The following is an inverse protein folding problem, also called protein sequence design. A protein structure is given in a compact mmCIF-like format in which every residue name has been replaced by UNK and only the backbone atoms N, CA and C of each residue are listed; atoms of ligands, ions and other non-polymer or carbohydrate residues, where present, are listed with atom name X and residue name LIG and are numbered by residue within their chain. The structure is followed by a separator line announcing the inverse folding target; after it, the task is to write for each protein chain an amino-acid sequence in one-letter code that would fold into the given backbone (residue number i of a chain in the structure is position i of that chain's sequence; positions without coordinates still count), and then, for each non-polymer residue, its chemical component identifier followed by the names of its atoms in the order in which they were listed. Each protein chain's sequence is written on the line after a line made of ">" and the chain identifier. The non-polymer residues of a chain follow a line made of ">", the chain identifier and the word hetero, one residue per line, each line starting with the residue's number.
data_IF_098860743212
#
_entry.id   IF_098860743212
#
_cell.length_a   1.000
_cell.length_b   1.000
_cell.length_c   1.000
_cell.angle_alpha   90.00
_cell.angle_beta   90.00
_cell.angle_gamma   90.00
#
_symmetry.space_group_name_H-M   'P 1'
#
loop_
_entity.id
_entity.type
_entity.pdbx_description
1 polymer ?
#
# COMPACT_ATOMS: atom_id res chain seq x y z
N UNK A 1 -0.83 -13.93 -3.12
CA UNK A 1 0.14 -13.76 -2.07
C UNK A 1 -0.50 -13.28 -0.96
N UNK A 2 -1.01 -14.17 0.15
CA UNK A 2 -1.23 -13.65 1.62
C UNK A 2 -0.04 -12.51 1.58
N UNK A 3 -0.56 -10.92 1.87
CA UNK A 3 0.55 -9.99 2.29
C UNK A 3 0.33 -10.44 3.73
N UNK A 4 1.36 -9.84 4.49
CA UNK A 4 1.78 -10.37 5.57
C UNK A 4 1.07 -9.35 6.88
N UNK A 5 -0.62 -9.40 6.61
CA UNK A 5 -1.44 -8.34 7.32
C UNK A 5 -1.88 -9.08 8.61
N UNK A 6 -1.70 -8.16 9.56
CA UNK A 6 -2.47 -8.33 10.92
C UNK A 6 -3.89 -7.68 11.12
N UNK A 7 -5.20 -8.06 12.00
CA UNK A 7 -6.08 -7.88 12.20
C UNK A 7 -5.84 -7.00 12.89
N UNK A 8 -6.41 -5.46 12.29
CA UNK A 8 -6.44 -3.93 13.34
C UNK A 8 -7.49 -4.31 14.67
N UNK A 9 -8.31 -4.91 14.48
CA UNK A 9 -9.16 -5.45 15.81
C UNK A 9 -8.64 -5.28 16.96
N UNK A 10 -8.99 -4.16 18.42
CA UNK A 10 -8.58 -4.36 19.41
C UNK A 10 -8.02 -5.87 19.89
N UNK A 11 -6.79 -5.89 20.28
CA UNK A 11 -6.57 -7.51 20.99
C UNK A 11 -6.43 -8.84 19.70
N UNK A 12 -7.16 -8.51 18.79
CA UNK A 12 -7.17 -9.62 17.84
C UNK A 12 -5.76 -9.86 17.10
N UNK A 13 -5.07 -9.20 16.11
CA UNK A 13 -3.54 -8.99 16.06
C UNK A 13 -3.39 -10.37 15.07
N UNK A 14 -4.64 -11.16 14.98
CA UNK A 14 -4.29 -12.32 14.02
C UNK A 14 -3.84 -12.64 12.52
N UNK A 15 -3.15 -12.87 11.86
CA UNK A 15 -3.01 -13.03 10.44
C UNK A 15 -4.39 -12.71 9.69
N UNK A 16 -4.44 -11.91 8.80
CA UNK A 16 -5.49 -11.52 7.59
C UNK A 16 -5.04 -12.57 6.48
N UNK A 17 -5.74 -13.42 6.06
CA UNK A 17 -5.76 -14.08 5.02
C UNK A 17 -7.19 -13.89 4.06
N UNK A 18 -6.77 -14.11 2.58
CA UNK A 18 -7.54 -14.18 1.64
C UNK A 18 -8.85 -14.22 1.98
N UNK A 19 -10.07 -14.28 1.91
CA UNK A 19 -11.18 -14.83 1.31
C UNK A 19 -12.46 -14.27 1.14
N UNK A 20 -12.08 -15.06 -0.41
CA UNK A 20 -12.94 -14.71 -1.57
C UNK A 20 -13.06 -12.11 -1.64
N UNK A 21 -13.58 -12.22 -1.26
CA UNK A 21 -13.45 -10.31 -1.32
C UNK A 21 -13.23 -10.01 -0.60
N UNK A 22 -12.66 -10.46 0.74
CA UNK A 22 -12.64 -10.19 1.49
C UNK A 22 -10.68 -10.54 2.31
N UNK A 23 -10.39 -9.64 3.34
CA UNK A 23 -9.16 -10.41 3.97
C UNK A 23 -9.49 -10.39 5.09
N UNK A 24 -9.72 -11.93 6.39
CA UNK A 24 -10.37 -12.33 7.56
C UNK A 24 -9.46 -12.94 8.57
N UNK A 25 -9.74 -13.01 9.37
CA UNK A 25 -8.75 -13.67 10.28
C UNK A 25 -9.55 -14.62 10.79
N UNK A 26 -8.36 -15.59 11.87
CA UNK A 26 -9.31 -17.07 12.27
C UNK A 26 -10.58 -16.58 13.54
N UNK A 27 -10.54 -15.53 13.91
CA UNK A 27 -11.60 -14.93 14.70
C UNK A 27 -13.02 -14.34 13.81
N UNK A 28 -13.02 -14.41 12.87
CA UNK A 28 -14.26 -14.12 12.09
C UNK A 28 -14.43 -12.40 11.41
N UNK A 29 -12.95 -11.65 12.16
CA UNK A 29 -13.33 -10.26 11.77
C UNK A 29 -12.91 -10.17 9.95
N UNK A 30 -13.62 -9.39 9.33
CA UNK A 30 -13.57 -9.48 7.83
C UNK A 30 -13.00 -7.82 7.09
N UNK A 31 -12.24 -7.78 6.30
CA UNK A 31 -12.56 -6.26 6.21
C UNK A 31 -12.70 -6.64 4.24
N UNK A 32 -13.19 -5.85 3.83
CA UNK A 32 -13.42 -5.97 2.49
C UNK A 32 -12.72 -5.52 1.77
N UNK A 33 -12.68 -6.08 0.51
CA UNK A 33 -11.53 -5.49 -0.83
C UNK A 33 -12.45 -4.66 -1.71
N UNK A 34 -12.11 -2.88 -1.22
CA UNK A 34 -12.81 -2.00 -2.26
C UNK A 34 -12.81 -2.36 -3.95
N UNK A 35 -13.31 -2.09 -4.60
CA UNK A 35 -13.86 -2.39 -5.64
C UNK A 35 -12.83 -1.86 -6.67
N UNK A 36 -11.56 -1.37 -6.33
CA UNK A 36 -10.43 -0.74 -6.69
C UNK A 36 -9.34 -1.63 -6.39
N UNK A 37 -9.38 -2.29 -5.35
CA UNK A 37 -8.29 -3.14 -4.88
C UNK A 37 -7.39 -3.14 -4.03
N UNK A 38 -8.06 -1.89 -3.03
CA UNK A 38 -7.28 -1.37 -2.01
C UNK A 38 -8.27 -1.98 -0.68
N UNK A 39 -7.81 -2.37 0.55
CA UNK A 39 -8.35 -2.61 1.66
C UNK A 39 -8.45 -1.54 2.59
N UNK A 40 -9.08 -1.24 3.36
CA UNK A 40 -9.49 -0.28 4.34
C UNK A 40 -9.15 -0.81 5.92
N UNK A 41 -7.91 -0.73 6.03
CA UNK A 41 -7.64 -1.54 7.65
C UNK A 41 -8.04 -0.43 8.93
N UNK A 42 -8.31 1.04 8.35
CA UNK A 42 -8.40 2.09 9.36
C UNK A 42 -10.12 1.97 10.15
N UNK A 43 -9.91 1.25 11.43
CA UNK A 43 -11.12 1.39 12.55
C UNK A 43 -11.93 2.20 12.58
N UNK A 44 -13.82 2.28 12.58
CA UNK A 44 -14.58 3.28 12.25
C UNK A 44 -14.06 3.91 13.54
N UNK A 45 -14.13 3.90 15.02
CA UNK A 45 -13.56 4.32 16.28
C UNK A 45 -12.33 5.14 15.94
N UNK A 46 -11.33 5.01 14.89
CA UNK A 46 -10.16 5.39 14.99
C UNK A 46 -10.04 6.86 13.61
N UNK A 47 -11.15 6.82 13.05
CA UNK A 47 -11.84 8.08 11.85
C UNK A 47 -11.27 9.40 12.38
N UNK A 48 -10.51 10.24 12.48
CA UNK A 48 -10.58 11.38 12.46
C UNK A 48 -11.19 12.32 11.83
N UNK A 49 -11.26 11.75 10.65
CA UNK A 49 -12.15 13.08 9.94
C UNK A 49 -12.77 11.96 8.91
N UNK A 50 -13.87 12.79 7.77
CA UNK A 50 -14.96 11.88 7.03
C UNK A 50 -14.25 11.72 6.06
N UNK A 51 -13.36 12.40 5.21
CA UNK A 51 -12.42 11.82 3.94
C UNK A 51 -10.52 11.88 4.79
N UNK A 52 -10.36 10.94 5.19
CA UNK A 52 -9.05 11.05 5.40
C UNK A 52 -7.48 11.14 4.09
N UNK A 53 -6.99 11.87 4.71
CA UNK A 53 -5.35 12.13 3.50
C UNK A 53 -5.98 13.10 2.40
N UNK A 54 -5.21 12.81 1.57
CA UNK A 54 -5.06 14.23 0.44
C UNK A 54 -6.52 13.90 -0.28
N UNK A 55 -6.77 15.58 -0.58
CA UNK A 55 -8.13 15.74 -1.73
C UNK A 55 -7.66 15.61 -2.80
N UNK A 56 -8.69 14.23 -3.80
CA UNK A 56 -8.62 13.09 -4.86
C UNK A 56 -8.14 14.68 -5.87
N UNK A 57 -8.29 15.95 -6.16
CA UNK A 57 -7.44 16.78 -6.93
C UNK A 57 -5.91 17.26 -6.76
N UNK A 58 -5.30 17.34 -5.10
CA UNK A 58 -4.19 16.93 -5.11
C UNK A 58 -3.65 15.48 -5.56
N UNK A 59 -3.68 14.79 -5.31
CA UNK A 59 -3.57 13.21 -5.72
C UNK A 59 -3.44 13.27 -7.81
N UNK A 60 -4.11 13.85 -8.11
CA UNK A 60 -4.68 14.02 -9.50
C UNK A 60 -3.08 14.51 -10.20
N UNK A 61 -3.06 15.90 -9.33
CA UNK A 61 -1.48 16.98 -9.64
C UNK A 61 -0.15 16.39 -9.29
N UNK A 62 -0.05 15.56 -8.16
CA UNK A 62 1.04 14.73 -8.10
C UNK A 62 1.28 12.98 -8.77
N UNK A 63 0.23 12.60 -9.07
CA UNK A 63 0.77 12.09 -10.40
C UNK A 63 0.67 12.42 -12.11
N UNK A 64 0.06 13.56 -12.45
CA UNK A 64 0.51 14.28 -13.47
C UNK A 64 2.45 14.74 -13.49
N UNK A 65 2.70 15.17 -12.61
CA UNK A 65 4.07 15.56 -12.11
C UNK A 65 4.74 14.45 -12.03
N UNK A 66 4.34 13.24 -11.49
CA UNK A 66 5.92 12.49 -11.41
C UNK A 66 5.85 11.50 -12.97
N UNK A 67 4.25 11.57 -13.89
CA UNK A 67 3.96 11.40 -15.03
C UNK A 67 5.01 11.99 -16.20
N UNK A 68 4.76 13.52 -15.43
CA UNK A 68 5.82 14.43 -16.61
C UNK A 68 7.72 14.07 -15.91
N UNK A 69 7.68 12.72 -15.21
CA UNK A 69 9.24 12.72 -14.86
C UNK A 69 9.73 13.33 -13.70
N UNK A 70 8.75 14.38 -13.16
CA UNK A 70 8.85 15.29 -12.10
C UNK A 70 9.10 14.55 -10.53
N UNK A 71 10.43 14.38 -10.22
CA UNK A 71 10.36 13.39 -8.84
C UNK A 71 10.77 12.11 -8.87
N UNK A 72 11.13 12.13 -10.35
CA UNK A 72 11.04 10.45 -10.22
C UNK A 72 12.67 10.33 -10.01
N UNK A 73 13.56 11.13 -9.96
CA UNK A 73 15.09 10.87 -9.83
C UNK A 73 15.23 10.82 -8.34
N UNK A 74 14.36 11.15 -7.89
CA UNK A 74 14.40 10.93 -6.27
C UNK A 74 13.76 9.99 -5.86
N UNK A 75 12.63 9.26 -6.01
CA UNK A 75 12.30 7.97 -6.13
C UNK A 75 13.24 7.24 -6.32
N UNK A 76 13.80 7.33 -7.75
CA UNK A 76 15.00 5.79 -8.68
C UNK A 76 15.78 5.97 -7.14
N UNK A 77 15.97 6.95 -6.59
CA UNK A 77 17.65 7.23 -5.57
C UNK A 77 17.10 6.54 -4.47
N UNK A 78 16.06 6.64 -3.98
CA UNK A 78 15.65 5.91 -2.73
C UNK A 78 15.44 4.35 -2.84
N UNK A 79 14.63 3.91 -3.79
CA UNK A 79 14.77 2.50 -3.86
C UNK A 79 15.95 1.94 -4.38
N UNK A 80 16.85 2.59 -5.19
CA UNK A 80 18.33 2.55 -5.07
C UNK A 80 18.99 1.86 -3.74
N UNK A 81 19.10 2.96 -3.14
CA UNK A 81 19.32 3.33 -1.41
C UNK A 81 18.22 1.74 -0.68
N UNK A 82 17.40 1.58 -0.56
CA UNK A 82 16.56 0.60 -0.45
C UNK A 82 17.34 -0.87 -0.62
N UNK A 83 17.57 -0.89 -1.92
CA UNK A 83 18.02 -2.18 -2.77
C UNK A 83 19.42 -2.61 -2.37
N UNK A 84 20.05 -1.65 -2.38
CA UNK A 84 21.55 -1.67 -1.63
C UNK A 84 21.61 -2.04 -0.01
N UNK A 85 20.87 -1.47 0.70
CA UNK A 85 20.51 -1.88 2.21
C UNK A 85 19.81 -2.96 1.96
N UNK A 86 19.12 -3.64 1.10
CA UNK A 86 18.61 -5.30 1.52
C UNK A 86 19.15 -6.75 1.50
N UNK A 87 18.73 -7.02 2.69
CA UNK A 87 19.18 -8.64 2.90
C UNK A 87 19.41 -9.32 2.26
N UNK A 88 20.37 -10.13 1.30
CA UNK A 88 20.34 -11.17 0.60
C UNK A 88 19.75 -12.32 1.09
N UNK A 89 18.40 -12.03 1.16
CA UNK A 89 17.30 -13.15 0.99
C UNK A 89 15.80 -12.72 -0.17
N UNK A 90 15.40 -13.77 -0.37
CA UNK A 90 14.09 -13.81 -1.65
C UNK A 90 13.09 -15.19 -0.84
N UNK A 91 11.70 -14.51 -0.74
CA UNK A 91 11.52 -13.36 -1.55
C UNK A 91 11.19 -12.11 -0.21
N UNK A 92 11.35 -10.97 -0.86
CA UNK A 92 11.22 -9.66 0.21
C UNK A 92 10.12 -9.50 0.46
N UNK A 93 9.44 -8.80 1.54
CA UNK A 93 8.51 -7.97 2.25
C UNK A 93 8.92 -6.70 2.11
N UNK A 94 8.43 -5.42 1.45
CA UNK A 94 8.72 -4.47 2.02
C UNK A 94 7.55 -3.75 1.65
N UNK A 95 7.29 -2.95 2.93
CA UNK A 95 6.44 -1.94 3.58
C UNK A 95 6.47 -0.02 2.92
N UNK A 96 5.98 0.21 2.22
CA UNK A 96 6.14 1.76 1.99
C UNK A 96 4.76 2.78 2.43
N UNK A 97 5.67 3.40 3.14
CA UNK A 97 4.29 3.99 4.53
C UNK A 97 4.00 4.99 4.10
N UNK A 98 2.79 5.55 3.56
CA UNK A 98 3.16 7.22 3.13
C UNK A 98 2.90 6.50 1.43
N UNK A 99 2.81 5.71 0.40
CA UNK A 99 2.75 4.97 -0.56
C UNK A 99 2.17 6.04 -1.73
N UNK A 100 1.39 6.84 -1.28
CA UNK A 100 0.45 7.48 -2.11
C UNK A 100 0.41 6.79 -3.63
N UNK A 101 0.67 7.36 -4.25
CA UNK A 101 0.02 6.53 -5.97
C UNK A 101 0.53 5.13 -6.62
N UNK A 102 1.40 5.06 -5.29
CA UNK A 102 2.38 3.85 -5.40
C UNK A 102 3.41 3.34 -6.34
N UNK A 103 4.39 4.70 -7.00
CA UNK A 103 5.14 4.68 -7.74
C UNK A 103 6.81 4.10 -7.04
N UNK A 104 7.06 4.23 -5.96
CA UNK A 104 8.42 4.00 -5.36
C UNK A 104 7.66 2.14 -5.30
N UNK A 105 7.02 1.56 -4.93
CA UNK A 105 6.70 0.40 -5.16
C UNK A 105 6.81 -0.25 -6.59
N UNK A 106 6.16 0.26 -7.54
CA UNK A 106 5.79 0.09 -9.04
C UNK A 106 7.76 0.00 -9.47
N UNK A 107 8.31 0.94 -8.72
CA UNK A 107 9.80 0.93 -9.38
C UNK A 107 10.82 -0.46 -8.61
N UNK A 108 10.57 -0.44 -7.16
CA UNK A 108 10.72 -1.84 -6.52
C UNK A 108 10.69 -3.14 -7.23
N UNK A 109 9.39 -3.54 -7.55
CA UNK A 109 8.73 -4.35 -8.23
C UNK A 109 9.95 -4.86 -9.60
N UNK A 110 9.76 -3.55 -10.57
CA UNK A 110 10.40 -3.38 -11.66
C UNK A 110 12.29 -4.29 -11.66
N UNK A 111 12.60 -3.50 -10.01
CA UNK A 111 13.93 -4.26 -9.90
C UNK A 111 14.51 -5.74 -9.16
N UNK A 112 13.05 -5.72 -8.45
CA UNK A 112 12.87 -7.22 -7.50
C UNK A 112 11.17 -8.10 -8.25
N UNK A 113 11.46 -8.73 -9.04
CA UNK A 113 10.25 -9.83 -9.55
C UNK A 113 9.62 -10.02 -8.45
N UNK A 114 10.22 -10.86 -7.16
CA UNK A 114 9.72 -11.70 -6.43
C UNK A 114 9.04 -10.88 -5.25
N UNK A 115 9.27 -9.12 -5.15
CA UNK A 115 9.04 -8.89 -3.99
C UNK A 115 7.61 -8.98 -3.74
N UNK A 116 7.59 -8.66 -2.68
CA UNK A 116 5.91 -8.68 -1.94
C UNK A 116 5.68 -7.26 -1.49
N UNK A 117 5.35 -6.36 -2.08
CA UNK A 117 5.05 -5.22 -1.98
C UNK A 117 4.23 -4.64 -1.00
N UNK A 118 4.06 -4.15 -0.10
CA UNK A 118 2.49 -3.57 0.47
C UNK A 118 2.64 -1.83 0.91
N UNK A 119 1.45 -1.57 0.29
CA UNK A 119 1.24 -0.22 0.21
C UNK A 119 0.49 0.66 1.03
N UNK A 120 0.68 1.62 2.46
CA UNK A 120 0.06 2.16 3.39
C UNK A 120 0.03 3.68 3.12
N UNK A 121 -1.55 3.84 2.99
CA UNK A 121 -1.63 5.51 3.52
C UNK A 121 -2.78 5.56 3.76
N UNK A 122 -3.32 6.72 4.15
CA UNK A 122 -4.46 7.33 4.56
C UNK A 122 -5.62 7.62 3.47
N UNK A 123 -4.64 8.66 2.55
CA UNK A 123 -5.57 8.55 1.54
C UNK A 123 -6.24 7.89 0.52
N UNK A 124 -7.54 7.15 1.24
CA UNK A 124 -8.21 6.74 0.44
C UNK A 124 -7.93 6.99 -1.54
N UNK A 125 -7.72 8.33 -1.77
CA UNK A 125 -8.09 8.93 -3.52
C UNK A 125 -6.42 8.08 -4.10
N UNK A 126 -5.42 8.59 -2.70
CA UNK A 126 -4.08 7.93 -3.47
C UNK A 126 -4.21 6.21 -3.51
N UNK A 127 -4.49 5.59 -2.61
CA UNK A 127 -4.53 3.99 -2.53
C UNK A 127 -6.14 3.26 -3.89
N UNK A 128 -6.97 3.84 -3.79
CA UNK A 128 -7.74 4.11 -4.93
C UNK A 128 -6.91 3.99 -6.40
N UNK A 129 -5.92 4.59 -6.72
CA UNK A 129 -5.00 4.91 -8.04
C UNK A 129 -4.28 3.77 -7.57
N UNK A 130 -3.30 3.78 -6.64
CA UNK A 130 -2.54 2.88 -6.42
C UNK A 130 -2.87 1.31 -6.98
N UNK A 131 -3.94 1.06 -6.17
CA UNK A 131 -4.72 -0.67 -6.34
C UNK A 131 -4.98 -1.06 -7.85
N UNK A 132 -5.89 0.48 -8.55
CA UNK A 132 -6.03 0.26 -10.16
C UNK A 132 -4.95 -0.33 -10.69
N UNK A 133 -3.35 0.15 -10.63
CA UNK A 133 -2.52 -0.20 -11.31
C UNK A 133 -1.50 -1.30 -11.30
N UNK A 134 -1.57 -2.03 -9.79
CA UNK A 134 -1.06 -3.12 -9.44
C UNK A 134 -1.61 -4.25 -9.61
#
# INVERSE_FOLDING_TARGET
>A
MDAPLACTVRECHLPLLRQGPALACPRGHAFDVARQGYVSLLQPQHRRARVPGDARASVEARARLLAAGIGMTTLRQIVDLALRAAPARSPLVVADLGCGTGETLDLLAEALPDVCGVGLDLSTAALARAARRA
#
